data_IF_344246237802
#
_entry.id   IF_344246237802
#
_cell.length_a   1.000
_cell.length_b   1.000
_cell.length_c   1.000
_cell.angle_alpha   90.00
_cell.angle_beta   90.00
_cell.angle_gamma   90.00
#
_symmetry.space_group_name_H-M   'P 1'
#
loop_
_entity.id
_entity.type
_entity.pdbx_description
1 polymer ?
#
# COMPACT_ATOMS: atom_id res chain seq x y z
N UNK A 1 4.97 -0.25 13.98
CA UNK A 1 6.59 0.08 13.59
C UNK A 1 6.86 1.06 12.62
N UNK A 2 8.50 1.35 12.51
CA UNK A 2 9.14 2.84 11.85
C UNK A 2 9.04 2.49 10.62
N UNK A 3 8.74 1.34 9.73
CA UNK A 3 8.75 0.94 8.30
C UNK A 3 8.09 2.03 7.52
N UNK A 4 7.00 2.44 8.15
CA UNK A 4 5.67 3.72 7.45
C UNK A 4 7.11 4.63 7.21
N UNK A 5 7.61 5.24 8.65
CA UNK A 5 7.71 6.39 8.59
C UNK A 5 9.18 6.88 8.51
N UNK A 6 10.02 5.78 7.79
CA UNK A 6 11.54 5.43 7.41
C UNK A 6 11.80 6.35 6.12
N UNK A 7 10.62 6.07 4.85
CA UNK A 7 11.00 6.39 3.80
C UNK A 7 10.50 8.07 3.79
N UNK A 8 9.72 8.67 4.65
CA UNK A 8 9.44 9.55 4.67
C UNK A 8 10.51 10.73 5.40
N UNK A 9 11.48 10.32 6.08
CA UNK A 9 12.26 10.96 6.86
C UNK A 9 13.47 10.81 6.29
N UNK A 10 14.15 9.77 5.82
CA UNK A 10 15.25 9.54 4.84
C UNK A 10 14.83 10.12 3.50
N UNK A 11 14.33 9.97 2.72
CA UNK A 11 14.16 10.57 1.15
C UNK A 11 13.38 12.18 1.34
N UNK A 12 12.47 12.82 2.15
CA UNK A 12 12.11 13.61 1.80
C UNK A 12 12.28 14.74 3.48
N UNK A 13 13.13 14.10 3.91
CA UNK A 13 13.80 15.39 5.87
C UNK A 13 12.47 15.61 6.31
N UNK A 14 11.50 14.64 6.21
CA UNK A 14 10.48 15.13 7.68
C UNK A 14 11.08 15.29 9.15
N UNK A 15 10.24 15.40 9.64
CA UNK A 15 10.45 15.73 11.52
C UNK A 15 9.54 14.17 11.74
N UNK A 16 10.09 13.95 12.45
CA UNK A 16 9.79 12.64 13.20
C UNK A 16 7.66 12.70 13.24
N UNK A 17 7.44 14.24 14.02
CA UNK A 17 5.63 14.68 14.17
C UNK A 17 5.30 14.45 12.68
N UNK A 18 5.49 14.86 11.71
CA UNK A 18 5.45 15.13 10.56
C UNK A 18 5.19 14.30 9.61
N UNK A 19 6.38 13.27 10.13
CA UNK A 19 6.02 11.66 9.11
C UNK A 19 5.35 10.88 10.30
N UNK A 20 5.27 10.84 11.09
CA UNK A 20 4.15 10.14 11.97
C UNK A 20 2.69 10.69 11.39
N UNK A 21 2.38 11.95 11.47
CA UNK A 21 1.41 12.40 10.84
C UNK A 21 1.22 12.18 9.24
N UNK A 22 1.80 12.23 8.52
CA UNK A 22 1.75 11.53 7.13
C UNK A 22 1.70 10.55 7.18
N UNK A 23 2.24 9.48 7.58
CA UNK A 23 2.02 7.91 8.12
C UNK A 23 0.71 7.55 8.54
N UNK A 24 0.25 8.10 9.31
CA UNK A 24 -1.45 7.89 9.85
C UNK A 24 -2.61 8.54 8.20
N UNK A 25 -1.86 9.44 7.55
CA UNK A 25 -2.69 9.43 5.93
C UNK A 25 -2.75 8.43 5.51
N UNK A 26 -1.07 8.28 5.22
CA UNK A 26 -1.17 6.90 4.17
C UNK A 26 -2.13 5.59 4.62
N UNK A 27 -2.27 5.36 5.75
CA UNK A 27 -2.57 4.32 6.45
C UNK A 27 -3.59 4.21 5.95
N UNK A 28 -4.85 5.41 6.59
CA UNK A 28 -6.20 5.89 5.85
C UNK A 28 -6.53 5.64 4.83
N UNK A 29 -5.79 6.26 3.55
CA UNK A 29 -5.52 6.33 2.69
C UNK A 29 -5.84 4.71 2.16
N UNK A 30 -5.04 3.42 2.05
CA UNK A 30 -4.96 1.97 2.11
C UNK A 30 -6.22 1.39 2.78
N UNK A 31 -6.84 2.46 3.92
CA UNK A 31 -8.29 1.63 4.21
C UNK A 31 -7.59 0.87 5.59
N UNK A 32 -6.84 1.24 5.97
CA UNK A 32 -6.12 0.49 7.25
C UNK A 32 -7.44 0.88 8.60
N UNK A 33 -7.96 0.43 9.47
CA UNK A 33 -9.10 0.96 10.53
C UNK A 33 -8.38 1.30 12.00
N UNK A 34 -8.35 1.83 12.51
CA UNK A 34 -8.09 2.63 13.60
C UNK A 34 -6.09 3.12 13.24
N UNK A 35 -6.09 3.32 11.94
CA UNK A 35 -4.69 4.16 11.78
C UNK A 35 -3.75 4.94 12.79
N UNK A 36 -4.31 5.70 13.19
CA UNK A 36 -3.45 6.25 14.40
C UNK A 36 -2.72 5.14 15.51
N UNK A 37 -4.07 4.41 15.97
CA UNK A 37 -2.98 3.39 17.15
C UNK A 37 -2.74 1.82 16.39
N UNK A 38 -2.70 2.07 15.00
CA UNK A 38 -1.87 0.94 14.38
C UNK A 38 -0.62 1.38 13.85
N UNK A 39 0.07 2.45 13.86
CA UNK A 39 1.04 2.71 14.05
C UNK A 39 2.10 2.56 14.62
N UNK A 40 1.52 2.05 15.98
CA UNK A 40 2.26 1.50 16.55
C UNK A 40 2.42 -0.20 16.64
N UNK A 41 1.49 -0.86 15.94
CA UNK A 41 1.23 -2.27 15.74
C UNK A 41 2.35 -3.12 15.21
N UNK A 42 2.89 -4.20 15.34
CA UNK A 42 4.09 -5.01 15.03
C UNK A 42 3.41 -5.76 13.68
N UNK A 43 3.87 -6.20 12.82
CA UNK A 43 3.48 -6.67 11.00
C UNK A 43 2.89 -8.50 11.98
N UNK A 44 2.65 -8.80 12.51
CA UNK A 44 2.08 -9.93 13.27
C UNK A 44 0.59 -9.43 13.74
N UNK A 45 0.56 -8.59 13.94
CA UNK A 45 -0.51 -8.08 14.48
C UNK A 45 -1.94 -7.73 13.93
N UNK A 46 -1.30 -7.49 12.69
CA UNK A 46 -1.97 -7.29 11.26
C UNK A 46 -2.68 -8.59 10.74
N UNK A 47 -3.58 -8.68 9.53
CA UNK A 47 -3.96 -9.75 8.81
C UNK A 47 -3.45 -9.40 7.80
N UNK A 48 -3.26 -10.63 6.57
CA UNK A 48 -2.74 -10.63 5.97
C UNK A 48 -3.10 -9.70 4.62
N UNK A 49 -3.90 -9.22 4.38
CA UNK A 49 -4.71 -8.31 3.52
C UNK A 49 -4.06 -6.87 3.94
N UNK A 50 -4.18 -6.71 5.32
CA UNK A 50 -3.61 -5.59 6.17
C UNK A 50 -2.42 -5.63 5.97
N UNK A 51 -1.74 -6.20 6.11
CA UNK A 51 -0.03 -6.27 5.91
C UNK A 51 0.00 -5.43 4.46
N UNK A 52 -0.21 -6.34 3.44
CA UNK A 52 -0.38 -5.93 1.78
C UNK A 52 -1.29 -4.36 2.08
N UNK A 53 -1.94 -4.18 2.43
CA UNK A 53 -2.47 -2.58 2.44
C UNK A 53 -1.40 -1.64 3.26
N UNK A 54 -0.27 -2.04 3.90
CA UNK A 54 0.54 -1.31 4.99
C UNK A 54 1.92 -1.54 4.36
N UNK A 55 2.06 -2.51 3.18
CA UNK A 55 2.89 -1.99 1.94
C UNK A 55 2.87 -1.29 1.34
N UNK A 56 2.01 -1.78 0.70
CA UNK A 56 1.33 -0.38 -0.52
C UNK A 56 1.20 1.03 -0.31
N UNK A 57 1.19 1.44 1.65
CA UNK A 57 1.54 2.74 2.13
C UNK A 57 2.85 2.68 2.55
N UNK A 58 3.45 1.55 2.30
CA UNK A 58 5.03 2.32 2.43
C UNK A 58 5.76 2.58 1.15
N UNK A 59 5.12 1.56 -0.02
CA UNK A 59 5.34 2.03 -1.60
C UNK A 59 5.08 3.38 -2.06
N UNK A 60 3.75 3.93 -1.65
CA UNK A 60 2.95 5.27 -2.06
C UNK A 60 3.73 6.39 -1.11
N UNK A 61 5.21 5.90 -0.30
CA UNK A 61 5.49 7.17 0.95
C UNK A 61 6.14 8.36 -0.12
N UNK A 62 6.93 7.80 -0.90
CA UNK A 62 7.49 9.28 -1.68
C UNK A 62 6.73 9.56 -3.03
N UNK A 63 4.98 9.33 -3.12
CA UNK A 63 4.39 9.76 -4.16
C UNK A 63 5.18 9.29 -5.86
N UNK A 64 5.73 8.00 -5.92
CA UNK A 64 6.04 7.68 -6.68
C UNK A 64 5.37 7.99 -8.20
N UNK A 65 6.09 7.95 -9.32
CA UNK A 65 5.44 7.74 -10.91
C UNK A 65 5.26 6.73 -11.09
N UNK A 66 5.75 5.84 -10.50
CA UNK A 66 5.67 4.11 -11.15
C UNK A 66 5.87 3.69 -10.24
N UNK A 67 4.90 2.27 -9.98
CA UNK A 67 4.54 1.88 -9.22
C UNK A 67 4.94 0.25 -9.26
N UNK A 68 5.90 -0.46 -9.17
CA UNK A 68 6.37 -1.98 -9.73
C UNK A 68 5.67 -2.95 -8.13
N UNK A 69 4.63 -3.27 -8.94
CA UNK A 69 3.56 -4.76 -7.99
C UNK A 69 4.38 -5.82 -8.31
N UNK A 70 5.38 -6.83 -7.78
CA UNK A 70 5.87 -7.97 -7.76
C UNK A 70 5.06 -9.33 -7.17
N UNK A 71 3.92 -9.63 -7.45
CA UNK A 71 3.17 -10.61 -6.42
C UNK A 71 2.44 -10.01 -6.07
N UNK A 72 1.76 -9.25 -5.84
CA UNK A 72 1.26 -8.31 -5.04
C UNK A 72 0.09 -8.57 -4.15
N UNK A 73 -0.68 -10.03 -4.77
CA UNK A 73 -1.93 -10.74 -3.94
C UNK A 73 -1.12 -12.08 -3.93
N UNK A 74 -0.68 -12.52 -3.74
CA UNK A 74 0.42 -13.82 -4.07
C UNK A 74 -0.20 -13.99 -1.75
N UNK A 75 -0.85 -15.25 -2.07
CA UNK A 75 -0.72 -15.76 0.06
C UNK A 75 -2.15 -15.15 0.29
N UNK A 76 -2.88 -14.25 -0.27
CA UNK A 76 -4.21 -13.82 -0.06
C UNK A 76 -5.78 -14.46 -0.14
N UNK A 77 -6.11 -14.83 -0.03
CA UNK A 77 -8.08 -15.24 -0.46
C UNK A 77 -8.47 -14.17 -1.53
N UNK A 78 -9.00 -15.26 -2.27
CA UNK A 78 -10.00 -14.60 -3.80
C UNK A 78 -10.51 -13.24 -3.67
N UNK A 79 -11.19 -13.06 -2.50
CA UNK A 79 -11.77 -11.91 -1.90
C UNK A 79 -11.51 -10.87 -1.92
N UNK A 80 -9.98 -10.51 -0.69
CA UNK A 80 -8.66 -10.20 -0.21
C UNK A 80 -8.29 -9.68 -1.56
N UNK A 81 -7.72 -10.15 -3.12
CA UNK A 81 -6.88 -10.21 -3.51
C UNK A 81 -8.24 -8.98 -4.74
N UNK A 82 -9.67 -9.27 -4.38
CA UNK A 82 -10.17 -8.23 -5.64
C UNK A 82 -10.01 -6.83 -4.82
N UNK A 83 -10.11 -6.91 -3.29
CA UNK A 83 -10.02 -5.94 -2.67
C UNK A 83 -8.98 -4.90 -3.20
N UNK A 84 -7.44 -5.38 -3.04
CA UNK A 84 -6.34 -5.00 -3.08
C UNK A 84 -6.08 -4.28 -4.61
N UNK A 85 -6.92 -5.33 -5.64
CA UNK A 85 -6.41 -4.67 -6.66
C UNK A 85 -7.63 -3.13 -7.19
N UNK A 86 -8.51 -3.52 -6.67
CA UNK A 86 -9.41 -2.13 -6.64
C UNK A 86 -8.66 -0.85 -6.08
N UNK A 87 -8.13 -1.18 -4.87
CA UNK A 87 -7.12 -0.44 -4.42
C UNK A 87 -6.58 0.55 -4.66
N UNK A 88 -5.61 -0.31 -5.82
CA UNK A 88 -4.31 -0.19 -6.66
C UNK A 88 -4.95 0.58 -7.75
N UNK A 89 -6.05 0.49 -8.39
CA UNK A 89 -6.52 1.08 -9.12
C UNK A 89 -6.95 2.89 -8.75
N UNK A 90 -8.19 2.83 -7.76
CA UNK A 90 -8.30 3.54 -7.20
C UNK A 90 -7.10 4.84 -7.18
N UNK A 91 -5.68 4.28 -6.19
CA UNK A 91 -4.59 4.75 -6.16
C UNK A 91 -3.99 5.03 -7.27
N UNK A 92 -3.85 4.39 -8.33
CA UNK A 92 -3.28 4.96 -9.79
C UNK A 92 -4.23 6.43 -10.05
N UNK A 93 -5.42 6.28 -9.95
CA UNK A 93 -6.53 7.06 -10.87
C UNK A 93 -5.71 8.74 -9.78
N UNK A 94 -5.86 7.94 -8.57
CA UNK A 94 -6.07 9.51 -7.32
C UNK A 94 -4.31 10.38 -7.33
N UNK A 95 -3.42 9.54 -7.95
CA UNK A 95 -1.92 9.81 -7.61
C UNK A 95 -1.32 9.98 -8.72
N UNK A 96 -2.27 9.80 -10.36
CA UNK A 96 -1.58 9.86 -11.83
C UNK A 96 -0.49 8.81 -11.94
N UNK A 97 -0.04 8.04 -11.38
CA UNK A 97 0.77 7.15 -11.30
C UNK A 97 0.58 5.98 -12.40
N UNK A 98 1.18 5.37 -12.75
CA UNK A 98 1.82 3.82 -13.63
C UNK A 98 2.03 2.86 -13.00
N UNK A 99 0.97 1.85 -12.48
CA UNK A 99 1.46 0.25 -12.51
C UNK A 99 1.88 -0.33 -13.57
N UNK A 100 2.92 -1.44 -12.59
CA UNK A 100 3.60 -2.52 -13.27
C UNK A 100 3.14 -3.75 -12.57
N UNK A 101 2.45 -4.63 -13.28
CA UNK A 101 2.10 -5.50 -12.74
C UNK A 101 2.88 -6.59 -12.91
N UNK A 102 3.41 -7.70 -11.96
CA UNK A 102 4.13 -8.56 -12.18
C UNK A 102 3.34 -9.81 -11.37
N UNK A 103 2.27 -11.00 -12.15
CA UNK A 103 1.83 -11.75 -11.90
C UNK A 103 1.82 -13.54 -12.21
N UNK A 104 1.74 -14.28 -11.41
CA UNK A 104 1.57 -15.72 -12.05
C UNK A 104 -0.19 -16.28 -12.33
N UNK A 105 -0.81 -15.38 -11.59
CA UNK A 105 -2.13 -15.80 -11.70
C UNK A 105 -2.74 -14.95 -12.51
N UNK A 106 -3.34 -15.67 -13.95
CA UNK A 106 -4.48 -14.99 -14.99
C UNK A 106 -5.45 -15.01 -14.66
N UNK A 107 -6.34 -14.93 -13.09
CA UNK A 107 -7.76 -14.46 -13.15
C UNK A 107 -7.38 -13.01 -12.20
N UNK A 108 -6.03 -12.77 -11.72
CA UNK A 108 -5.65 -11.78 -11.50
C UNK A 108 -5.86 -10.47 -12.60
N UNK A 109 -4.90 -11.08 -14.03
CA UNK A 109 -4.53 -10.03 -15.13
C UNK A 109 -6.26 -9.82 -15.69
N UNK A 110 -7.21 -11.14 -15.92
CA UNK A 110 -8.12 -10.49 -16.11
C UNK A 110 -9.08 -9.33 -15.74
N UNK A 111 -9.00 -8.80 -14.56
CA UNK A 111 -9.78 -7.90 -13.85
C UNK A 111 -8.53 -6.82 -14.19
N UNK A 112 -7.52 -6.45 -14.31
CA UNK A 112 -6.79 -5.33 -14.51
C UNK A 112 -6.44 -4.89 -15.26
N UNK A 113 -6.35 -5.91 -16.84
CA UNK A 113 -6.00 -5.24 -18.31
C UNK A 113 -6.98 -4.21 -18.81
N UNK A 114 -6.58 -2.83 -18.42
CA UNK A 114 -6.69 -1.94 -19.39
C UNK A 114 -6.12 -2.47 -20.93
N UNK A 115 -6.99 -2.11 -21.55
CA UNK A 115 -6.49 -2.60 -23.24
C UNK A 115 -5.14 -1.04 -23.64
#
# INVERSE_FOLDING_TARGET
GRQITEPLRNHLNMSKEAANKRAEELLNLVGIPNAHKRLTDYPHEFSGGMRQRVMIAIALSCNPQILIADEPTTALDVTIQAQIIELMKNLREEFGMAIVWITHDLGVVAGIADR
#
